data_IF_911650695571
#
_entry.id   IF_911650695571
#
_cell.length_a   1.000
_cell.length_b   1.000
_cell.length_c   1.000
_cell.angle_alpha   90.00
_cell.angle_beta   90.00
_cell.angle_gamma   90.00
#
_symmetry.space_group_name_H-M   'P 1'
#
loop_
_entity.id
_entity.type
_entity.pdbx_description
1 polymer ?
#
# COMPACT_ATOMS: atom_id res chain seq x y z
N UNK A 1 -23.04 -38.78 -29.79
CA UNK A 1 -21.72 -37.59 -29.43
C UNK A 1 -21.64 -36.67 -28.64
N UNK A 2 -21.32 -36.66 -27.55
CA UNK A 2 -21.22 -35.83 -26.32
C UNK A 2 -20.89 -34.48 -26.26
N UNK A 3 -22.13 -33.06 -25.99
CA UNK A 3 -21.63 -31.90 -26.33
C UNK A 3 -20.92 -32.16 -24.67
N UNK A 4 -19.71 -31.59 -24.53
CA UNK A 4 -19.13 -31.43 -23.34
C UNK A 4 -18.95 -29.47 -23.40
N UNK A 5 -20.02 -28.89 -23.11
CA UNK A 5 -20.09 -27.23 -22.66
C UNK A 5 -18.81 -27.11 -21.52
N UNK A 6 -17.80 -26.62 -22.15
CA UNK A 6 -16.58 -25.99 -21.22
C UNK A 6 -16.81 -25.17 -20.37
N UNK A 7 -16.94 -25.02 -18.97
CA UNK A 7 -17.20 -24.05 -18.18
C UNK A 7 -15.75 -22.93 -18.12
N UNK A 8 -15.71 -21.91 -18.78
CA UNK A 8 -15.06 -20.74 -18.83
C UNK A 8 -15.12 -20.22 -17.43
N UNK A 9 -14.31 -20.30 -17.00
CA UNK A 9 -14.26 -19.48 -15.50
C UNK A 9 -13.90 -17.78 -16.34
N UNK A 10 -14.98 -17.25 -16.46
CA UNK A 10 -14.59 -15.54 -16.66
C UNK A 10 -13.99 -15.00 -15.21
N UNK A 11 -12.90 -14.87 -14.81
CA UNK A 11 -12.49 -14.06 -14.28
C UNK A 11 -13.11 -12.98 -14.12
N UNK A 12 -14.30 -12.14 -13.11
CA UNK A 12 -14.74 -10.86 -12.88
C UNK A 12 -13.56 -10.08 -13.00
N UNK A 13 -13.46 -8.72 -14.34
CA UNK A 13 -12.51 -8.10 -14.51
C UNK A 13 -12.09 -6.90 -13.03
N UNK A 14 -11.12 -6.41 -12.91
CA UNK A 14 -10.94 -6.16 -11.44
C UNK A 14 -11.63 -4.69 -11.58
N UNK A 15 -12.45 -4.22 -10.39
CA UNK A 15 -12.98 -2.77 -10.21
C UNK A 15 -11.98 -1.98 -9.88
N UNK A 16 -11.79 -1.38 -10.93
CA UNK A 16 -10.90 -0.29 -11.01
C UNK A 16 -11.58 1.19 -11.14
N UNK A 17 -12.29 1.38 -9.58
CA UNK A 17 -12.92 2.64 -9.29
C UNK A 17 -12.08 3.42 -8.38
N UNK A 18 -12.22 4.65 -8.36
CA UNK A 18 -11.88 5.65 -7.44
C UNK A 18 -11.75 5.53 -6.25
N UNK A 19 -13.21 5.01 -5.19
CA UNK A 19 -13.34 4.58 -4.27
C UNK A 19 -12.64 3.67 -3.71
N UNK A 20 -12.24 2.63 -4.05
CA UNK A 20 -10.68 1.57 -4.11
C UNK A 20 -9.59 2.50 -3.21
N UNK A 21 -9.06 3.37 -4.42
CA UNK A 21 -7.88 3.97 -4.07
C UNK A 21 -8.13 4.82 -2.78
N UNK A 22 -9.21 5.81 -3.31
CA UNK A 22 -9.55 6.24 -1.98
C UNK A 22 -9.79 5.75 -0.46
N UNK A 23 -10.30 4.28 -0.87
CA UNK A 23 -10.34 3.37 0.72
C UNK A 23 -8.77 3.24 0.82
N UNK A 24 -7.56 2.75 0.31
CA UNK A 24 -6.57 2.80 0.65
C UNK A 24 -6.04 4.12 1.48
N UNK A 25 -6.49 4.96 1.57
CA UNK A 25 -6.17 6.58 1.25
C UNK A 25 -6.80 6.80 3.12
N UNK A 26 -7.75 6.52 3.11
CA UNK A 26 -8.65 6.37 4.61
C UNK A 26 -7.92 5.89 5.95
N UNK A 27 -6.98 4.80 5.83
CA UNK A 27 -6.12 4.47 6.86
C UNK A 27 -5.17 5.39 6.91
N UNK A 28 -4.37 6.26 6.00
CA UNK A 28 -3.53 6.95 6.18
C UNK A 28 -4.03 8.12 6.72
N UNK A 29 -5.47 8.56 6.83
CA UNK A 29 -5.68 9.52 8.05
C UNK A 29 -5.96 9.72 8.80
N UNK A 30 -5.77 8.12 9.63
CA UNK A 30 -5.81 8.35 11.10
C UNK A 30 -4.03 8.61 11.65
N UNK A 31 -3.33 8.85 10.68
CA UNK A 31 -2.01 9.13 10.89
C UNK A 31 -1.75 10.24 10.73
N UNK A 32 -2.57 11.18 9.75
CA UNK A 32 -2.57 12.65 9.71
C UNK A 32 -3.21 13.42 11.10
N UNK A 33 -4.31 12.70 11.32
CA UNK A 33 -5.54 13.52 12.20
C UNK A 33 -5.30 13.17 13.17
N UNK A 34 -4.73 12.16 13.70
CA UNK A 34 -3.45 11.91 14.99
C UNK A 34 -2.67 12.50 15.64
N UNK A 35 -1.58 13.24 14.25
CA UNK A 35 -0.30 13.17 14.42
C UNK A 35 0.43 12.30 14.53
N UNK A 36 0.33 10.80 15.20
CA UNK A 36 0.42 9.83 15.77
C UNK A 36 2.37 9.39 15.03
N UNK A 37 2.11 9.91 13.70
CA UNK A 37 3.38 9.63 13.00
C UNK A 37 4.75 10.81 12.44
N UNK A 38 4.09 12.43 12.94
CA UNK A 38 4.69 13.24 13.72
C UNK A 38 5.65 13.09 15.05
N UNK A 39 4.80 12.52 15.96
CA UNK A 39 5.06 12.59 17.13
C UNK A 39 5.39 10.88 17.84
N UNK A 40 5.75 10.13 17.02
CA UNK A 40 5.94 8.24 17.62
C UNK A 40 6.94 8.78 18.40
N UNK A 41 6.82 8.68 19.82
CA UNK A 41 7.62 8.68 21.07
C UNK A 41 8.16 7.32 21.51
N UNK A 42 7.45 6.33 21.49
CA UNK A 42 8.04 5.39 21.43
C UNK A 42 7.61 4.41 20.31
N UNK A 43 8.91 3.34 20.88
CA UNK A 43 8.82 1.69 19.74
C UNK A 43 7.65 1.29 19.67
N UNK A 44 6.81 1.18 20.44
CA UNK A 44 5.31 0.74 20.21
C UNK A 44 4.44 1.47 19.24
N UNK A 45 4.36 2.71 19.77
CA UNK A 45 3.91 3.62 18.21
C UNK A 45 4.13 3.53 17.33
N UNK A 46 5.57 3.36 17.05
CA UNK A 46 6.62 3.38 15.82
C UNK A 46 5.73 1.93 15.15
N UNK A 47 5.55 1.39 15.82
CA UNK A 47 5.72 -0.18 15.38
C UNK A 47 3.92 -0.34 15.37
N UNK A 48 2.95 0.16 15.85
CA UNK A 48 1.67 0.13 15.42
C UNK A 48 1.38 1.17 13.99
N UNK A 49 2.21 2.49 14.56
CA UNK A 49 2.01 3.13 12.85
C UNK A 49 2.53 2.73 11.74
N UNK A 50 3.80 1.60 12.08
CA UNK A 50 4.21 0.96 10.28
C UNK A 50 3.24 -0.18 10.19
N UNK A 51 2.62 -0.54 10.94
CA UNK A 51 1.50 -1.50 10.35
C UNK A 51 0.62 -0.79 9.71
N UNK A 52 -0.45 0.21 10.40
CA UNK A 52 -1.15 0.77 9.40
C UNK A 52 -0.63 1.60 7.84
N UNK A 53 1.21 2.02 8.03
CA UNK A 53 0.98 2.66 6.82
C UNK A 53 1.82 1.32 5.53
N UNK A 54 2.56 -0.13 5.97
CA UNK A 54 2.42 -0.81 5.66
C UNK A 54 0.99 -1.62 5.03
N UNK A 55 -0.55 -1.58 5.79
CA UNK A 55 -1.25 -2.38 4.93
C UNK A 55 -1.73 -1.25 3.78
N UNK A 56 -2.10 0.27 4.10
CA UNK A 56 -2.31 1.37 3.21
C UNK A 56 -1.18 1.24 2.20
N UNK A 57 -0.25 1.55 2.31
CA UNK A 57 0.75 1.21 1.16
C UNK A 57 0.66 -0.37 -0.16
N UNK A 58 0.18 -1.28 0.84
CA UNK A 58 -0.07 -2.67 -0.01
C UNK A 58 -0.98 -2.74 -0.18
N UNK A 59 -2.34 -2.15 0.16
CA UNK A 59 -3.73 -1.93 -0.79
C UNK A 59 -3.22 -0.78 -2.16
N UNK A 60 -2.41 0.21 -2.13
CA UNK A 60 -2.38 0.73 -2.75
C UNK A 60 -1.07 0.17 -3.95
N UNK A 61 -0.20 -0.85 -3.97
CA UNK A 61 0.16 -1.92 -4.77
C UNK A 61 -0.67 -2.07 -5.39
N UNK A 62 -1.66 -3.18 -4.57
CA UNK A 62 -2.39 -4.27 -5.11
C UNK A 62 -2.98 -3.28 -6.19
N UNK A 63 -3.81 -2.11 -5.85
CA UNK A 63 -4.39 -1.56 -6.70
C UNK A 63 -4.24 -0.93 -8.39
N UNK A 64 -2.46 -0.53 -8.28
CA UNK A 64 -2.12 -0.27 -9.38
C UNK A 64 -1.61 -1.61 -9.71
N UNK A 65 -1.31 -2.36 -9.18
CA UNK A 65 -0.85 -3.72 -9.78
C UNK A 65 -2.12 -4.67 -10.50
N UNK A 66 -3.36 -4.36 -11.10
CA UNK A 66 -4.21 -4.36 -10.93
C UNK A 66 -5.01 -3.77 -11.74
N UNK A 67 -4.85 -2.33 -11.97
CA UNK A 67 -5.85 -1.24 -12.53
C UNK A 67 -4.77 0.12 -13.18
N UNK A 68 -3.60 0.10 -12.80
CA UNK A 68 -2.44 0.94 -13.61
C UNK A 68 -2.17 0.41 -15.44
N UNK A 69 -2.06 0.53 -16.00
CA UNK A 69 -1.35 0.27 -17.54
C UNK A 69 0.13 0.54 -17.23
N UNK A 70 0.53 -0.01 -18.15
CA UNK A 70 2.78 -0.05 -17.89
C UNK A 70 2.91 1.14 -17.23
N UNK A 71 2.24 2.68 -18.13
CA UNK A 71 3.24 4.03 -18.04
C UNK A 71 2.33 4.09 -16.89
N UNK A 72 1.34 4.29 -16.54
CA UNK A 72 0.66 4.26 -15.10
C UNK A 72 1.61 3.86 -13.68
N UNK A 73 2.06 2.73 -14.12
CA UNK A 73 2.31 2.21 -13.12
C UNK A 73 4.11 2.41 -12.84
N UNK A 74 4.89 2.51 -13.76
CA UNK A 74 6.41 3.64 -13.93
C UNK A 74 6.07 4.41 -13.47
N UNK A 75 4.94 5.55 -13.67
CA UNK A 75 4.86 7.03 -12.81
C UNK A 75 4.85 6.73 -11.94
N UNK A 76 3.94 6.16 -11.38
CA UNK A 76 3.75 5.31 -9.76
C UNK A 76 4.84 5.33 -9.34
N UNK A 77 5.33 4.13 -9.67
CA UNK A 77 7.27 3.56 -8.67
C UNK A 77 7.67 4.79 -8.84
N UNK A 78 7.64 5.63 -9.63
CA UNK A 78 8.53 6.35 -9.59
C UNK A 78 8.54 7.74 -8.83
N UNK A 79 6.82 8.35 -8.65
CA UNK A 79 6.43 9.42 -7.63
C UNK A 79 6.56 8.37 -6.25
N UNK A 80 6.31 7.47 -6.15
CA UNK A 80 6.24 6.76 -4.85
C UNK A 80 7.79 6.20 -4.16
N UNK A 81 8.85 5.78 -4.75
CA UNK A 81 9.85 5.21 -4.91
C UNK A 81 10.79 5.90 -3.33
N UNK A 82 10.63 7.21 -3.12
CA UNK A 82 11.41 7.37 -2.23
C UNK A 82 10.37 7.76 -0.94
N UNK A 83 9.38 7.86 -1.06
CA UNK A 83 8.34 6.90 -0.13
C UNK A 83 8.74 5.76 0.48
N UNK A 84 8.45 4.90 -0.33
CA UNK A 84 8.39 3.66 0.24
C UNK A 84 9.53 3.14 0.96
N UNK A 85 10.78 3.34 0.23
CA UNK A 85 12.05 3.84 0.63
C UNK A 85 12.28 4.02 2.08
N UNK A 86 11.73 5.45 2.50
CA UNK A 86 11.32 5.62 3.65
C UNK A 86 10.67 5.16 4.62
N UNK A 87 9.34 4.33 4.49
CA UNK A 87 9.11 3.99 4.91
C UNK A 87 9.58 2.39 5.15
N UNK A 88 10.27 1.97 4.40
CA UNK A 88 10.80 0.81 4.98
C UNK A 88 12.23 1.15 5.57
N UNK A 89 12.57 2.22 5.51
CA UNK A 89 14.16 2.16 6.53
C UNK A 89 13.11 2.55 7.83
N UNK A 90 12.24 3.36 8.01
CA UNK A 90 11.66 3.55 9.26
C UNK A 90 11.03 2.55 9.84
N UNK A 91 10.42 1.61 9.19
CA UNK A 91 9.55 0.76 9.78
C UNK A 91 10.11 -1.06 9.76
N UNK A 92 11.49 -0.92 9.22
CA UNK A 92 12.55 -2.20 9.28
C UNK A 92 13.20 -2.49 10.75
N UNK A 93 12.68 -2.88 11.81
CA UNK A 93 13.69 -2.64 13.05
C UNK A 93 15.23 -3.16 12.53
N UNK A 94 16.04 -2.11 13.28
CA UNK A 94 17.58 -2.67 13.23
C UNK A 94 18.25 -1.78 11.62
N UNK A 95 16.98 -1.11 10.60
CA UNK A 95 17.67 -0.61 9.40
C UNK A 95 18.67 0.63 10.07
N UNK A 96 19.44 1.16 9.32
CA UNK A 96 20.17 2.51 9.24
C UNK A 96 19.48 3.30 10.31
N UNK A 97 18.27 3.39 9.61
CA UNK A 97 17.77 4.87 9.97
C UNK A 97 17.14 4.71 11.82
N UNK A 98 17.04 3.48 12.50
CA UNK A 98 16.70 3.07 13.80
C UNK A 98 17.60 2.62 14.38
N UNK A 99 19.02 2.69 13.77
CA UNK A 99 19.86 2.50 14.94
C UNK A 99 21.14 3.98 15.15
N UNK A 100 20.60 4.77 14.93
CA UNK A 100 20.98 5.67 15.39
C UNK A 100 20.45 6.23 16.48
N UNK A 101 19.51 6.53 16.79
CA UNK A 101 18.43 7.12 18.74
C UNK A 101 18.32 5.79 19.24
#
# INVERSE_FOLDING_TARGET
MENVCRVVFVAAAPRCNDSDLKGCMEELKVLTNNQDLAFAQTEHELSQTCGHLQDAMQCVNNFTSRCFDETQRELYRTLTSGAQQLLADLCTKGSGFRSSN
#
